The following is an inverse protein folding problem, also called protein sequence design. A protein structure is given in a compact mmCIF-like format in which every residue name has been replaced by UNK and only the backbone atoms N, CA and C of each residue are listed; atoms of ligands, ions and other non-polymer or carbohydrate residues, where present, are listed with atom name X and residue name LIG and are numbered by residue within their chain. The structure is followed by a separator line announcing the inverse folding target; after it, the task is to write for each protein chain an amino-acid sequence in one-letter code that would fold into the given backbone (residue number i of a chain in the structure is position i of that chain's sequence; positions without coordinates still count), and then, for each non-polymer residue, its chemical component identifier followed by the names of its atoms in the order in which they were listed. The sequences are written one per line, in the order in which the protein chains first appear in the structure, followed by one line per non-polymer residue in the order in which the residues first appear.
data_IF_039900849777
#
_entry.id   IF_039900849777
#
_cell.length_a   1.000
_cell.length_b   1.000
_cell.length_c   1.000
_cell.angle_alpha   90.00
_cell.angle_beta   90.00
_cell.angle_gamma   90.00
#
_symmetry.space_group_name_H-M   'P 1'
#
loop_
_entity.id
_entity.type
_entity.pdbx_description
1 polymer ?
#
# COMPACT_ATOMS: atom_id res chain seq x y z
N UNK A 1 -10.13 1.49 -24.67
CA UNK A 1 -9.86 2.50 -24.01
C UNK A 1 -8.34 1.80 -23.08
N UNK A 2 -7.11 2.05 -23.41
CA UNK A 2 -6.14 1.30 -22.69
C UNK A 2 -5.87 1.70 -21.41
N UNK A 3 -4.98 0.76 -20.41
CA UNK A 3 -4.83 0.82 -19.16
C UNK A 3 -4.06 2.25 -19.02
N UNK A 4 -3.66 2.84 -19.82
CA UNK A 4 -2.93 3.89 -19.60
C UNK A 4 -3.84 5.48 -19.88
N UNK A 5 -4.65 5.02 -21.36
CA UNK A 5 -5.70 6.07 -21.17
C UNK A 5 -6.65 6.35 -20.02
N UNK A 6 -7.59 5.29 -19.24
CA UNK A 6 -7.83 5.07 -18.36
C UNK A 6 -7.04 6.16 -16.86
N UNK A 7 -6.05 5.33 -16.98
CA UNK A 7 -5.18 6.01 -15.96
C UNK A 7 -5.09 7.59 -16.09
N UNK A 8 -4.79 8.28 -17.09
CA UNK A 8 -4.68 9.60 -17.54
C UNK A 8 -6.01 10.07 -17.27
N UNK A 9 -6.93 9.55 -17.78
CA UNK A 9 -8.30 10.32 -17.49
C UNK A 9 -8.76 10.73 -15.70
N UNK A 10 -8.31 9.59 -15.07
CA UNK A 10 -8.61 9.25 -13.98
C UNK A 10 -7.85 9.87 -13.29
N UNK A 11 -6.32 10.38 -13.48
CA UNK A 11 -5.58 11.29 -12.85
C UNK A 11 -5.89 12.69 -12.98
N UNK A 12 -6.56 13.48 -14.46
CA UNK A 12 -7.27 14.11 -14.74
C UNK A 12 -8.39 14.51 -13.96
N UNK A 13 -9.34 13.55 -13.20
CA UNK A 13 -9.81 13.99 -13.07
C UNK A 13 -10.31 14.37 -11.34
N UNK A 14 -8.70 13.62 -10.87
CA UNK A 14 -8.77 13.99 -9.58
C UNK A 14 -7.96 15.27 -9.15
N UNK A 15 -7.28 15.51 -10.77
CA UNK A 15 -6.54 16.41 -10.62
C UNK A 15 -7.76 18.16 -10.52
N UNK A 16 -8.82 17.76 -10.98
CA UNK A 16 -9.86 18.67 -11.48
C UNK A 16 -10.05 18.54 -10.23
N UNK A 17 -10.57 17.83 -9.41
CA UNK A 17 -10.58 17.75 -7.85
C UNK A 17 -10.46 18.37 -6.60
N UNK A 18 -8.71 19.06 -7.25
CA UNK A 18 -7.97 19.33 -6.24
C UNK A 18 -7.51 18.36 -5.11
N UNK A 19 -7.58 17.27 -5.54
CA UNK A 19 -7.21 16.00 -4.73
C UNK A 19 -5.25 16.30 -4.61
N UNK A 20 -4.86 16.17 -3.37
CA UNK A 20 -3.58 16.20 -3.72
C UNK A 20 -2.77 14.93 -4.41
N UNK A 21 -2.27 15.01 -4.77
CA UNK A 21 -1.42 13.77 -5.56
C UNK A 21 -1.10 12.46 -4.73
N UNK A 22 -0.37 12.94 -3.70
CA UNK A 22 -0.02 11.79 -2.83
C UNK A 22 -1.21 10.98 -2.53
N UNK A 23 -2.53 11.90 -2.51
CA UNK A 23 -3.61 10.88 -1.70
C UNK A 23 -4.20 9.56 -2.72
N UNK A 24 -3.60 10.11 -4.16
CA UNK A 24 -4.19 9.10 -5.70
C UNK A 24 -3.06 8.74 -6.23
N UNK A 25 -2.17 9.16 -6.32
CA UNK A 25 -0.78 8.56 -6.66
C UNK A 25 0.46 8.46 -5.69
N UNK A 26 0.45 8.12 -4.53
CA UNK A 26 1.62 7.88 -3.78
C UNK A 26 2.65 7.51 -4.47
N UNK A 27 4.06 7.56 -3.44
CA UNK A 27 5.72 7.25 -3.93
C UNK A 27 5.22 5.67 -4.58
N UNK A 28 4.60 4.80 -3.58
CA UNK A 28 4.96 3.67 -4.04
C UNK A 28 4.21 3.00 -5.33
N UNK A 29 3.05 3.62 -5.51
CA UNK A 29 2.28 3.50 -6.47
C UNK A 29 2.32 3.73 -7.83
N UNK A 30 3.75 4.97 -7.76
CA UNK A 30 4.40 5.86 -9.08
C UNK A 30 5.30 4.41 -9.69
N UNK A 31 5.99 3.91 -8.02
CA UNK A 31 7.17 2.98 -8.02
C UNK A 31 6.51 2.01 -8.81
N UNK A 32 5.30 1.17 -8.69
CA UNK A 32 5.00 0.26 -9.35
C UNK A 32 4.07 0.49 -10.61
N UNK A 33 3.86 1.76 -11.18
CA UNK A 33 3.70 2.32 -12.43
C UNK A 33 4.93 2.25 -13.15
N UNK A 34 5.94 2.30 -12.93
CA UNK A 34 7.36 2.49 -13.50
C UNK A 34 8.03 1.05 -14.04
N UNK A 35 7.40 0.17 -13.26
CA UNK A 35 8.04 -1.22 -13.11
C UNK A 35 6.96 -1.76 -14.17
N UNK A 36 5.80 -1.20 -14.43
CA UNK A 36 4.71 -2.11 -15.61
C UNK A 36 3.99 -2.31 -15.21
N UNK A 37 3.64 -2.36 -13.60
CA UNK A 37 2.59 -2.92 -13.52
C UNK A 37 1.30 -2.11 -13.27
N UNK A 38 0.20 -2.83 -13.72
CA UNK A 38 -0.70 -2.20 -14.32
C UNK A 38 -2.14 -1.77 -13.55
N UNK A 39 -1.53 -1.09 -12.37
CA UNK A 39 -2.96 -0.67 -10.76
C UNK A 39 -3.46 0.25 -11.17
N UNK A 40 -5.01 0.29 -10.96
CA UNK A 40 -5.46 1.90 -11.01
C UNK A 40 -5.08 2.83 -10.01
N UNK A 41 -5.31 3.90 -9.84
CA UNK A 41 -5.09 5.06 -9.13
C UNK A 41 -5.73 4.74 -7.76
N UNK A 42 -5.12 5.04 -6.60
CA UNK A 42 -5.89 4.63 -5.51
C UNK A 42 -7.17 4.65 -5.16
N UNK A 43 -8.02 5.61 -5.37
CA UNK A 43 -9.59 5.77 -5.47
C UNK A 43 -10.13 4.95 -6.08
N UNK A 44 -9.80 4.50 -7.21
CA UNK A 44 -10.53 3.73 -8.63
C UNK A 44 -10.08 2.10 -7.69
N UNK A 45 -9.05 1.45 -6.93
CA UNK A 45 -8.60 0.22 -6.86
C UNK A 45 -9.50 -0.59 -6.06
N UNK A 46 -9.87 -1.73 -6.63
CA UNK A 46 -10.49 -2.46 -5.90
C UNK A 46 -10.38 -2.95 -4.31
N UNK A 47 -10.87 -3.27 -3.28
CA UNK A 47 -10.89 -3.08 -2.01
C UNK A 47 -9.69 -4.18 -1.76
N UNK A 48 -9.79 -5.38 -2.14
CA UNK A 48 -8.54 -6.16 -2.08
C UNK A 48 -7.20 -5.56 -2.25
N UNK A 49 -7.15 -5.07 -3.70
CA UNK A 49 -5.56 -4.12 -4.31
C UNK A 49 -5.26 -3.48 -2.89
N UNK A 50 -6.21 -2.53 -2.88
CA UNK A 50 -5.96 -1.59 -1.57
C UNK A 50 -5.33 -2.03 -0.21
N UNK A 51 -5.98 -3.34 -0.03
CA UNK A 51 -5.79 -3.83 1.66
C UNK A 51 -4.53 -4.50 1.37
N UNK A 52 -4.27 -5.29 0.08
CA UNK A 52 -2.41 -6.02 0.51
C UNK A 52 -1.65 -4.80 0.09
N UNK A 53 -1.76 -3.42 -1.02
CA UNK A 53 -0.97 -2.83 -0.95
C UNK A 53 -0.68 -2.13 0.39
N UNK A 54 -1.63 -1.53 0.80
CA UNK A 54 -2.01 -0.33 2.40
C UNK A 54 -1.54 -1.49 3.30
N UNK A 55 -2.09 -2.08 3.29
CA UNK A 55 -2.27 -3.38 4.57
C UNK A 55 -0.68 -3.88 4.90
N UNK A 56 -0.41 -4.27 3.14
CA UNK A 56 1.01 -5.29 3.59
C UNK A 56 2.02 -4.33 3.56
N UNK A 57 2.24 -3.07 3.79
CA UNK A 57 3.25 -1.96 3.73
C UNK A 57 3.39 -1.69 5.09
N UNK A 58 1.91 -1.37 5.42
CA UNK A 58 1.87 -0.92 7.32
C UNK A 58 2.15 -2.09 7.69
N UNK A 59 1.92 -3.55 7.78
CA UNK A 59 1.55 -4.74 8.43
C UNK A 59 3.53 -5.15 8.39
N UNK A 60 3.94 -5.33 7.39
CA UNK A 60 5.18 -5.57 6.90
C UNK A 60 6.22 -4.10 8.01
N UNK A 61 5.76 -2.86 7.55
CA UNK A 61 6.77 -1.66 8.55
C UNK A 61 6.31 -1.97 9.83
N UNK A 62 5.21 -2.26 10.54
CA UNK A 62 4.99 -2.56 12.02
C UNK A 62 5.64 -3.91 12.59
N UNK A 63 5.32 -4.46 11.89
CA UNK A 63 5.87 -6.16 12.17
C UNK A 63 7.40 -5.83 12.55
N UNK A 64 8.29 -5.15 11.67
CA UNK A 64 9.28 -5.11 11.50
C UNK A 64 10.02 -4.06 12.86
N UNK A 65 9.02 -3.21 13.29
CA UNK A 65 9.26 -1.92 14.52
C UNK A 65 9.17 -3.06 15.19
N UNK A 66 7.90 -3.96 16.05
CA UNK A 66 7.98 -4.25 16.71
C UNK A 66 8.77 -5.73 16.95
N UNK A 67 9.41 -6.07 15.97
CA UNK A 67 10.33 -7.57 16.22
C UNK A 67 11.52 -6.48 17.16
N UNK A 68 12.02 -5.44 16.43
CA UNK A 68 13.54 -5.22 16.75
C UNK A 68 12.79 -4.20 18.08
N UNK A 69 11.43 -3.32 18.52
CA UNK A 69 12.07 -2.68 19.49
C UNK A 69 11.38 -3.97 21.11
N UNK A 70 10.92 -4.44 20.45
CA UNK A 70 9.79 -5.02 21.68
C UNK A 70 10.11 -6.70 21.74
N UNK A 71 9.88 -7.66 20.70
CA UNK A 71 9.56 -9.26 20.44
C UNK A 71 10.62 -9.67 20.22
N UNK A 72 11.72 -9.03 19.99
CA UNK A 72 13.38 -9.84 19.13
C UNK A 72 13.73 -9.69 21.26
N UNK A 73 14.03 -8.52 21.49
CA UNK A 73 14.24 -8.40 22.64
C UNK A 73 13.77 -9.00 23.90
N UNK A 74 12.52 -9.00 23.81
CA UNK A 74 11.90 -10.29 24.99
C UNK A 74 12.06 -11.53 24.82
N UNK A 75 12.72 -11.64 23.41
CA UNK A 75 13.03 -13.52 23.76
C UNK A 75 11.69 -14.43 22.78
N UNK A 76 10.83 -13.41 22.30
CA UNK A 76 10.00 -14.29 21.53
C UNK A 76 10.27 -14.45 20.77
N UNK A 77 9.43 -15.75 19.89
CA UNK A 77 10.04 -16.67 18.68
C UNK A 77 8.96 -15.87 17.84
N UNK A 78 9.06 -16.13 16.61
CA UNK A 78 8.32 -15.46 15.24
C UNK A 78 7.33 -16.16 15.43
N UNK A 79 7.08 -17.38 15.64
CA UNK A 79 5.66 -18.00 15.69
C UNK A 79 4.74 -17.05 16.63
N UNK A 80 4.85 -17.07 17.94
CA UNK A 80 4.07 -16.58 19.25
C UNK A 80 4.12 -15.17 18.65
N UNK A 81 4.97 -14.04 18.47
CA UNK A 81 4.57 -13.11 18.14
C UNK A 81 4.11 -13.01 16.88
N UNK A 82 3.63 -14.14 15.74
CA UNK A 82 2.56 -14.18 14.61
C UNK A 82 0.86 -14.29 15.36
N UNK A 83 0.96 -15.27 16.28
CA UNK A 83 -0.41 -16.03 17.21
C UNK A 83 -0.76 -14.44 17.52
N UNK A 84 -0.08 -13.69 18.26
CA UNK A 84 -0.62 -12.75 19.31
C UNK A 84 -1.03 -11.75 18.56
N UNK A 85 -0.58 -11.61 16.82
CA UNK A 85 -0.48 -10.56 16.35
C UNK A 85 -2.42 -10.63 15.79
N UNK A 86 -2.95 -11.86 15.67
CA UNK A 86 -3.63 -12.38 15.11
C UNK A 86 -5.05 -12.52 15.96
N UNK A 87 -4.87 -12.65 17.38
CA UNK A 87 -5.38 -12.87 18.09
C UNK A 87 -5.90 -11.59 19.27
#
# INVERSE_FOLDING_TARGET
MTFEQKKARAIALMDSKKMWRSNYAPPLLRILWRLGIRLPPLPFMPFWQVTVLTGGLWGISWGCAMWFIYWGPSGMVAGEAIIISIT
#
